data_IF_871333479515
#
_entry.id   IF_871333479515
#
_cell.length_a   1.000
_cell.length_b   1.000
_cell.length_c   1.000
_cell.angle_alpha   90.00
_cell.angle_beta   90.00
_cell.angle_gamma   90.00
#
_symmetry.space_group_name_H-M   'P 1'
#
loop_
_entity.id
_entity.type
_entity.pdbx_description
1 polymer ?
#
# COMPACT_ATOMS: atom_id res chain seq x y z
N UNK A 1 -8.18 5.74 25.57
CA UNK A 1 -7.45 4.80 25.18
C UNK A 1 -6.31 4.78 26.15
N UNK A 2 -5.47 4.47 26.62
CA UNK A 2 -3.82 5.02 27.44
C UNK A 2 -3.83 6.15 27.53
N UNK A 3 -3.39 6.30 25.95
CA UNK A 3 -3.00 8.28 25.52
C UNK A 3 -4.21 9.15 26.18
N UNK A 4 -5.02 8.86 25.91
CA UNK A 4 -5.92 9.71 26.55
C UNK A 4 -6.55 10.16 27.77
N UNK A 5 -6.15 8.87 28.55
CA UNK A 5 -6.13 8.26 29.79
C UNK A 5 -4.39 9.43 30.10
N UNK A 6 -3.75 8.99 29.89
CA UNK A 6 -2.52 10.19 30.26
C UNK A 6 -2.60 12.01 29.85
N UNK A 7 -3.21 12.30 29.26
CA UNK A 7 -3.86 13.71 29.04
C UNK A 7 -4.14 14.11 29.87
N UNK A 8 -5.40 13.24 30.83
CA UNK A 8 -6.43 13.80 31.96
C UNK A 8 -5.34 13.66 33.12
N UNK A 9 -4.05 12.84 33.10
CA UNK A 9 -3.77 12.42 34.35
C UNK A 9 -2.78 13.75 34.15
N UNK A 10 -2.14 14.46 33.12
CA UNK A 10 -0.84 15.67 33.26
C UNK A 10 -1.93 16.82 33.19
N UNK A 11 -3.11 17.03 32.90
CA UNK A 11 -4.00 17.45 32.87
C UNK A 11 -4.20 18.16 34.36
N UNK A 12 -4.73 17.03 35.01
CA UNK A 12 -4.88 16.92 36.76
C UNK A 12 -3.57 17.35 37.64
N UNK A 13 -2.45 16.81 37.16
CA UNK A 13 -0.78 17.23 37.88
C UNK A 13 -0.66 18.62 37.79
N UNK A 14 -1.14 19.57 36.79
CA UNK A 14 -0.84 20.75 36.68
C UNK A 14 -1.99 21.79 37.50
N UNK A 15 -3.11 20.92 37.41
CA UNK A 15 -4.35 22.05 38.49
C UNK A 15 -3.60 21.82 39.71
N UNK A 16 -2.98 20.91 40.55
CA UNK A 16 -2.41 20.25 41.57
C UNK A 16 -0.83 20.95 41.91
N UNK A 17 -0.18 21.01 41.06
CA UNK A 17 0.81 21.97 41.31
C UNK A 17 0.26 23.29 41.26
N UNK A 18 -0.99 23.90 40.70
CA UNK A 18 -1.33 25.26 40.94
C UNK A 18 -1.82 25.51 42.42
N UNK A 19 -2.78 24.43 42.64
CA UNK A 19 -2.92 24.30 43.90
C UNK A 19 -1.97 24.71 45.15
N UNK A 20 -0.89 23.85 45.08
CA UNK A 20 0.21 24.07 45.32
C UNK A 20 0.60 22.57 46.32
N UNK A 21 -0.39 21.35 45.74
CA UNK A 21 -0.67 20.46 46.34
C UNK A 21 1.07 19.51 46.10
N UNK A 22 1.48 19.85 45.18
CA UNK A 22 2.76 18.91 44.89
C UNK A 22 3.85 20.31 44.68
N UNK A 23 5.18 20.13 44.73
CA UNK A 23 5.81 20.28 44.29
C UNK A 23 6.14 20.83 43.24
N UNK A 24 6.92 22.10 42.63
CA UNK A 24 7.23 22.11 40.97
C UNK A 24 8.69 21.09 40.71
N UNK A 25 9.19 20.43 41.50
CA UNK A 25 10.18 19.48 40.96
C UNK A 25 9.38 18.42 41.37
N UNK A 26 8.78 18.24 42.10
CA UNK A 26 7.88 16.86 41.64
C UNK A 26 7.03 16.81 40.34
N UNK A 27 6.46 18.33 39.93
CA UNK A 27 5.54 17.96 38.42
C UNK A 27 6.55 17.66 37.70
N UNK A 28 7.53 18.08 37.44
CA UNK A 28 8.61 18.21 36.50
C UNK A 28 8.88 16.53 36.21
N UNK A 29 9.10 16.19 37.43
CA UNK A 29 9.69 14.65 37.08
C UNK A 29 8.24 13.61 36.97
N UNK A 30 7.31 14.13 36.89
CA UNK A 30 6.34 13.10 36.80
C UNK A 30 5.87 13.40 35.58
N UNK A 31 5.60 14.76 34.62
CA UNK A 31 5.38 15.25 33.73
C UNK A 31 6.15 14.63 32.61
N UNK A 32 7.40 14.48 33.43
CA UNK A 32 8.80 14.19 32.06
C UNK A 32 8.53 12.40 31.76
N UNK A 33 7.98 12.15 32.83
CA UNK A 33 7.72 10.57 32.73
C UNK A 33 6.16 10.25 31.86
N UNK A 34 5.25 10.90 32.29
CA UNK A 34 4.28 10.99 31.24
C UNK A 34 4.20 10.92 29.89
N UNK A 35 5.01 12.13 29.41
CA UNK A 35 5.54 12.55 28.31
C UNK A 35 6.42 11.59 27.45
N UNK A 36 6.77 11.50 28.33
CA UNK A 36 7.48 10.15 27.63
C UNK A 36 7.15 8.74 27.16
N UNK A 37 6.25 8.15 28.56
CA UNK A 37 5.56 7.26 27.73
C UNK A 37 4.35 7.35 26.87
N UNK A 38 3.98 8.70 26.62
CA UNK A 38 2.75 8.90 25.41
C UNK A 38 3.55 9.17 24.45
N UNK A 39 5.02 9.80 24.07
CA UNK A 39 5.88 9.08 22.82
C UNK A 39 5.68 8.06 22.62
N UNK A 40 6.20 7.06 23.48
CA UNK A 40 6.55 5.91 23.30
C UNK A 40 5.43 5.05 23.06
N UNK A 41 4.00 5.51 23.22
CA UNK A 41 2.52 4.60 23.07
C UNK A 41 2.42 5.30 21.44
N UNK A 42 2.77 6.56 21.17
CA UNK A 42 1.95 6.88 20.14
C UNK A 42 3.07 6.79 19.10
N UNK A 43 4.21 6.17 19.32
CA UNK A 43 5.44 5.55 18.52
C UNK A 43 4.96 3.95 18.06
N UNK A 44 4.80 3.81 18.88
CA UNK A 44 4.09 1.94 19.10
C UNK A 44 3.03 1.95 18.05
N UNK A 45 1.82 3.04 18.38
CA UNK A 45 0.41 2.93 17.37
C UNK A 45 0.70 3.09 16.52
N UNK A 46 1.93 4.14 16.24
CA UNK A 46 2.10 4.77 14.66
C UNK A 46 2.76 3.42 13.58
N UNK A 47 3.64 2.98 14.45
CA UNK A 47 4.21 1.81 14.05
C UNK A 47 3.44 0.35 13.71
N UNK A 48 2.87 0.10 14.97
CA UNK A 48 2.37 -1.04 13.97
C UNK A 48 0.83 -0.71 13.49
N UNK A 49 0.31 0.18 13.46
CA UNK A 49 -0.42 0.51 11.94
C UNK A 49 0.15 0.60 10.46
N UNK A 50 0.88 0.58 10.43
CA UNK A 50 1.92 0.88 9.48
C UNK A 50 2.44 -0.33 9.18
N UNK A 51 3.08 -1.08 10.19
CA UNK A 51 3.10 -2.75 9.90
C UNK A 51 2.04 -3.27 9.73
N UNK A 52 0.56 -3.03 10.23
CA UNK A 52 -0.73 -3.74 9.36
C UNK A 52 -0.93 -3.40 7.76
N UNK A 53 -0.93 -1.98 7.78
CA UNK A 53 -0.87 -0.97 6.80
C UNK A 53 -0.11 -2.23 5.58
N UNK A 54 1.38 -2.19 5.83
CA UNK A 54 1.92 -3.51 4.67
C UNK A 54 1.82 -4.25 4.57
N UNK A 55 1.55 -5.03 5.53
CA UNK A 55 1.11 -6.45 5.65
C UNK A 55 -0.47 -6.31 5.20
N UNK A 56 -1.44 -5.81 4.97
CA UNK A 56 -2.43 -5.86 4.68
C UNK A 56 -2.48 -5.67 2.89
N UNK A 57 -1.72 -4.68 2.31
CA UNK A 57 -1.26 -4.38 1.32
C UNK A 57 -0.71 -5.25 0.60
N UNK A 58 0.21 -6.04 0.87
CA UNK A 58 0.95 -7.65 0.54
C UNK A 58 0.41 -8.39 0.53
N UNK A 59 -0.57 -8.54 1.37
CA UNK A 59 -1.99 -9.97 1.39
C UNK A 59 -2.96 -9.31 0.58
N UNK A 60 -3.31 -8.43 0.35
CA UNK A 60 -4.19 -8.05 -0.50
C UNK A 60 -3.64 -8.39 -1.98
N UNK A 61 -2.40 -7.61 -1.99
CA UNK A 61 -1.45 -8.56 -3.67
C UNK A 61 -1.17 -9.86 -3.45
N UNK A 62 -1.21 -10.32 -2.91
CA UNK A 62 -0.74 -11.97 -3.24
C UNK A 62 -1.95 -12.97 -2.99
N UNK A 63 -3.45 -12.82 -1.96
CA UNK A 63 -4.74 -13.00 -2.73
C UNK A 63 -4.97 -12.62 -3.47
N UNK A 64 -5.37 -11.09 -4.18
CA UNK A 64 -6.05 -11.03 -5.36
C UNK A 64 -5.55 -11.56 -6.56
N UNK A 65 -4.19 -11.84 -6.44
CA UNK A 65 -3.86 -12.24 -7.75
C UNK A 65 -4.08 -14.21 -7.57
N UNK A 66 -3.64 -14.88 -6.81
CA UNK A 66 -4.16 -16.43 -6.83
C UNK A 66 -5.29 -17.14 -7.10
N UNK A 67 -6.51 -15.79 -6.83
CA UNK A 67 -7.65 -16.51 -6.65
C UNK A 67 -8.09 -16.78 -8.21
N UNK A 68 -8.14 -15.17 -8.56
CA UNK A 68 -8.27 -15.06 -10.22
C UNK A 68 -7.75 -16.32 -11.37
N UNK A 69 -6.07 -15.99 -11.14
CA UNK A 69 -5.08 -16.72 -12.26
C UNK A 69 -5.38 -18.15 -11.75
N UNK A 70 -5.73 -19.04 -10.54
CA UNK A 70 -6.26 -20.13 -10.83
C UNK A 70 -7.58 -21.07 -11.26
N UNK A 71 -8.63 -19.76 -11.24
CA UNK A 71 -9.94 -19.56 -12.17
C UNK A 71 -9.88 -19.74 -13.63
N UNK A 72 -8.40 -18.84 -13.95
CA UNK A 72 -8.20 -19.04 -15.40
C UNK A 72 -6.69 -19.31 -15.71
N UNK A 73 -6.46 -20.43 -15.39
CA UNK A 73 -5.08 -21.22 -15.70
C UNK A 73 -5.28 -21.94 -16.93
N UNK A 74 -6.68 -21.74 -17.74
CA UNK A 74 -6.90 -22.66 -19.15
C UNK A 74 -8.09 -21.86 -19.78
N UNK A 75 -7.18 -20.73 -20.03
CA UNK A 75 -8.19 -19.96 -20.55
C UNK A 75 -8.07 -19.97 -22.21
N UNK A 76 -9.05 -19.95 -22.96
CA UNK A 76 -9.24 -21.24 -24.97
C UNK A 76 -9.49 -19.58 -25.36
N UNK A 77 -10.64 -18.83 -24.96
CA UNK A 77 -10.52 -17.54 -25.49
C UNK A 77 -10.65 -16.62 -24.45
N UNK A 78 -10.67 -15.13 -25.47
CA UNK A 78 -10.57 -13.84 -24.22
C UNK A 78 -11.47 -13.33 -24.30
N UNK A 79 -12.34 -13.47 -23.01
CA UNK A 79 -13.73 -13.00 -22.35
C UNK A 79 -13.44 -11.40 -22.34
N UNK A 80 -14.15 -10.53 -22.14
CA UNK A 80 -14.74 -9.18 -21.51
C UNK A 80 -14.07 -8.82 -20.29
N UNK A 81 -14.81 -9.92 -19.50
CA UNK A 81 -14.68 -10.10 -18.04
C UNK A 81 -13.04 -10.67 -17.66
N UNK A 82 -11.92 -11.36 -18.45
CA UNK A 82 -10.75 -11.70 -18.32
C UNK A 82 -10.20 -10.68 -18.27
N UNK A 83 -10.39 -9.31 -19.49
CA UNK A 83 -9.92 -7.98 -19.36
C UNK A 83 -10.06 -7.21 -18.48
N UNK A 84 -11.03 -7.11 -17.97
CA UNK A 84 -11.13 -6.75 -16.98
C UNK A 84 -11.03 -6.51 -15.62
N UNK A 85 -10.50 -7.93 -15.77
CA UNK A 85 -10.35 -8.80 -13.93
C UNK A 85 -8.34 -8.54 -14.44
N UNK A 86 -7.82 -8.81 -15.48
CA UNK A 86 -6.49 -8.83 -15.40
C UNK A 86 -5.79 -7.54 -16.07
N UNK A 87 -6.45 -6.78 -16.71
CA UNK A 87 -5.74 -5.60 -17.48
C UNK A 87 -6.03 -4.35 -16.69
N UNK A 88 -5.15 -3.32 -16.38
CA UNK A 88 -5.18 -1.82 -15.79
C UNK A 88 -4.93 -1.23 -17.14
N UNK A 89 -4.90 -1.12 -18.00
CA UNK A 89 -4.78 -0.01 -18.83
C UNK A 89 -4.11 -0.47 -20.47
N UNK A 90 -5.35 -0.48 -21.72
CA UNK A 90 -4.53 -0.30 -22.92
C UNK A 90 -3.92 1.16 -23.46
N UNK A 91 -2.89 1.13 -23.70
CA UNK A 91 -2.41 1.88 -24.78
C UNK A 91 -2.74 1.79 -26.42
N UNK A 92 -2.41 2.35 -27.30
CA UNK A 92 -2.62 2.35 -28.30
C UNK A 92 -2.11 3.12 -29.20
N UNK A 93 -1.13 3.07 -29.72
CA UNK A 93 -0.07 3.73 -30.30
C UNK A 93 -1.08 3.91 -31.78
N UNK A 94 -0.46 5.10 -32.52
CA UNK A 94 -1.21 5.45 -33.92
C UNK A 94 -0.25 4.65 -34.59
N UNK A 95 -1.14 4.17 -35.87
CA UNK A 95 -0.92 3.46 -36.96
C UNK A 95 0.29 4.11 -37.56
N UNK A 96 1.51 3.24 -37.62
CA UNK A 96 2.37 3.56 -38.63
C UNK A 96 2.05 2.93 -40.08
N UNK A 97 2.69 3.54 -41.12
CA UNK A 97 2.54 3.02 -41.93
C UNK A 97 4.15 2.04 -42.46
N UNK A 98 3.95 0.81 -42.74
CA UNK A 98 5.38 0.65 -43.11
C UNK A 98 5.95 0.48 -44.33
N UNK A 99 7.32 1.27 -44.19
CA UNK A 99 7.87 1.86 -45.13
C UNK A 99 8.00 0.72 -46.53
N UNK A 100 7.59 0.74 -47.53
CA UNK A 100 7.32 -0.11 -48.74
C UNK A 100 6.48 -0.81 -49.02
N UNK A 101 5.02 -0.91 -48.04
CA UNK A 101 4.25 -1.60 -47.82
C UNK A 101 2.99 -0.78 -47.54
N UNK A 102 1.64 -1.09 -48.17
CA UNK A 102 0.54 -0.70 -48.08
C UNK A 102 -0.36 -0.81 -46.91
N UNK A 103 1.12 -1.93 -46.16
CA UNK A 103 0.38 -2.48 -44.33
C UNK A 103 0.51 -1.32 -43.49
N UNK A 104 -0.37 -1.10 -42.71
CA UNK A 104 -0.04 -0.58 -41.49
C UNK A 104 -0.27 -1.35 -40.41
N UNK A 105 1.73 -0.89 -39.10
CA UNK A 105 1.34 -1.56 -38.04
C UNK A 105 0.94 -1.06 -37.11
N UNK A 106 0.34 -1.36 -36.08
CA UNK A 106 -0.34 -0.66 -34.67
C UNK A 106 0.47 -1.45 -33.74
N UNK A 107 1.21 -0.59 -32.50
CA UNK A 107 1.08 -0.92 -31.66
C UNK A 107 0.92 -0.87 -30.15
N UNK A 108 0.18 -1.93 -29.35
CA UNK A 108 -0.68 -2.35 -28.58
C UNK A 108 0.37 -2.48 -27.14
N UNK A 109 0.54 -1.67 -26.22
CA UNK A 109 0.54 -2.08 -24.93
C UNK A 109 -0.55 -2.09 -23.77
N UNK A 110 -0.11 -3.13 -23.32
CA UNK A 110 -0.78 -3.77 -22.34
C UNK A 110 -0.39 -3.60 -20.53
N UNK A 111 -1.35 -2.63 -19.88
CA UNK A 111 -0.68 -2.55 -18.62
C UNK A 111 -1.26 -3.71 -17.76
N UNK A 112 -0.96 -4.86 -16.97
CA UNK A 112 -1.63 -5.81 -16.42
C UNK A 112 -1.38 -5.50 -14.71
N UNK A 113 -2.73 -6.15 -14.27
CA UNK A 113 -3.47 -4.94 -12.81
C UNK A 113 -2.16 -6.34 -11.74
N UNK A 114 -1.40 -6.89 -12.18
CA UNK A 114 -1.12 -8.25 -11.39
C UNK A 114 0.13 -9.06 -11.56
N UNK A 115 0.92 -8.26 -12.86
CA UNK A 115 2.35 -9.12 -13.22
C UNK A 115 3.31 -8.82 -13.63
N UNK A 116 3.22 -7.36 -12.57
CA UNK A 116 4.45 -6.03 -12.71
C UNK A 116 4.86 -6.35 -14.46
N UNK A 117 6.32 -5.95 -14.21
CA UNK A 117 7.23 -5.29 -15.94
C UNK A 117 7.23 -6.95 -16.71
N UNK A 118 6.41 -7.58 -17.24
CA UNK A 118 7.09 -8.72 -18.09
C UNK A 118 7.23 -8.57 -19.54
N UNK A 119 8.43 -8.85 -19.47
CA UNK A 119 9.52 -8.41 -21.16
C UNK A 119 8.77 -9.49 -21.83
N UNK A 120 7.44 -9.76 -22.18
CA UNK A 120 7.16 -11.11 -23.07
C UNK A 120 8.19 -10.61 -24.70
N UNK A 121 9.14 -10.47 -25.11
CA UNK A 121 9.77 -10.44 -25.59
C UNK A 121 11.17 -11.49 -26.05
N UNK A 122 10.98 -12.40 -24.72
CA UNK A 122 12.05 -13.84 -24.79
C UNK A 122 11.58 -14.82 -25.39
N UNK A 123 10.74 -15.16 -26.02
CA UNK A 123 10.02 -16.37 -26.75
C UNK A 123 9.99 -16.01 -28.02
N UNK A 124 9.68 -15.14 -29.01
CA UNK A 124 9.70 -15.33 -30.18
C UNK A 124 11.07 -15.96 -31.43
N UNK A 125 12.13 -15.91 -30.40
CA UNK A 125 13.02 -16.45 -31.50
C UNK A 125 13.03 -17.73 -31.26
N UNK A 126 12.29 -18.77 -31.18
CA UNK A 126 12.94 -20.14 -31.42
C UNK A 126 11.81 -20.71 -32.22
N UNK A 127 11.57 -20.25 -33.25
CA UNK A 127 10.86 -21.78 -34.67
C UNK A 127 10.87 -20.41 -35.85
N UNK A 128 12.25 -20.67 -36.75
CA UNK A 128 11.83 -20.71 -37.77
C UNK A 128 13.35 -21.37 -38.35
#
# INVERSE_FOLDING_TARGET
>A
MRITKLDTIVQRLYEENLDGKITDERFMIMSTAYDKEQAELTEKVTALEKFISEATKESLNSHSFINPVKKYTDIQELDAEIIRTFVDKIYVEQSQKVEGSRTKKQTIWIQWNYIGVVDINKNIEKSA
#
